data_IF_800976338406
#
_entry.id   IF_800976338406
#
_cell.length_a   1.000
_cell.length_b   1.000
_cell.length_c   1.000
_cell.angle_alpha   90.00
_cell.angle_beta   90.00
_cell.angle_gamma   90.00
#
_symmetry.space_group_name_H-M   'P 1'
#
loop_
_entity.id
_entity.type
_entity.pdbx_description
1 polymer ?
#
# COMPACT_ATOMS: atom_id res chain seq x y z
N UNK A 1 -10.97 -6.07 -3.93
CA UNK A 1 -8.83 -5.60 -3.33
C UNK A 1 -8.31 -4.89 -4.81
N UNK A 2 -7.69 -4.39 -5.47
CA UNK A 2 -6.78 -4.02 -6.48
C UNK A 2 -5.29 -3.66 -6.29
N UNK A 3 -4.51 -4.59 -6.86
CA UNK A 3 -2.97 -3.79 -7.22
C UNK A 3 -2.56 -3.53 -8.15
N UNK A 4 -3.06 -2.56 -8.83
CA UNK A 4 -2.17 -1.55 -9.65
C UNK A 4 -0.55 -1.76 -10.26
N UNK A 5 0.12 -2.22 -11.27
CA UNK A 5 1.58 -2.00 -11.62
C UNK A 5 1.66 -0.54 -12.39
N UNK A 6 0.73 0.04 -12.80
CA UNK A 6 1.17 1.51 -13.26
C UNK A 6 0.67 2.55 -12.64
N UNK A 7 1.20 3.43 -13.28
CA UNK A 7 1.21 4.90 -12.59
C UNK A 7 -0.17 5.32 -13.00
N UNK A 8 -0.70 5.21 -13.93
CA UNK A 8 -2.01 5.88 -14.55
C UNK A 8 -3.53 5.39 -13.41
N UNK A 9 -3.24 4.41 -12.46
CA UNK A 9 -4.08 4.07 -11.23
C UNK A 9 -3.58 5.00 -9.83
N UNK A 10 -3.16 5.89 -10.12
CA UNK A 10 -2.64 7.21 -9.29
C UNK A 10 -4.03 8.23 -9.31
N UNK A 11 -4.55 8.12 -10.09
CA UNK A 11 -5.55 9.06 -10.70
C UNK A 11 -6.71 9.39 -10.00
N UNK A 12 -7.13 10.31 -9.65
CA UNK A 12 -8.65 10.43 -8.87
C UNK A 12 -9.52 9.68 -9.56
N UNK A 13 -9.74 9.83 -10.57
CA UNK A 13 -10.65 8.75 -11.42
C UNK A 13 -10.48 7.55 -11.22
N UNK A 14 -9.28 6.89 -11.34
CA UNK A 14 -8.83 5.49 -10.42
C UNK A 14 -9.80 5.25 -9.73
N UNK A 15 -8.98 6.50 -8.28
CA UNK A 15 -9.47 5.98 -7.10
C UNK A 15 -11.10 6.19 -6.80
N UNK A 16 -12.01 7.20 -7.83
CA UNK A 16 -13.42 7.78 -7.37
C UNK A 16 -13.52 6.14 -7.94
N UNK A 17 -13.74 5.12 -9.09
CA UNK A 17 -14.21 4.47 -9.27
C UNK A 17 -13.87 2.88 -8.36
N UNK A 18 -12.37 2.91 -7.38
CA UNK A 18 -12.41 2.24 -6.52
C UNK A 18 -13.19 2.24 -5.42
N UNK A 19 -13.75 3.56 -4.77
CA UNK A 19 -14.64 3.56 -3.79
C UNK A 19 -16.19 3.30 -4.33
N UNK A 20 -16.54 3.99 -5.37
CA UNK A 20 -17.63 3.72 -6.07
C UNK A 20 -17.92 2.32 -5.72
N UNK A 21 -17.12 1.36 -5.84
CA UNK A 21 -16.91 -0.30 -6.24
C UNK A 21 -16.53 -0.91 -5.00
N UNK A 22 -16.83 -0.17 -3.47
CA UNK A 22 -15.69 -0.60 -2.48
C UNK A 22 -14.63 -1.59 -2.91
N UNK A 23 -13.96 -1.49 -3.54
CA UNK A 23 -12.75 -2.09 -3.84
C UNK A 23 -11.25 -1.41 -3.15
N UNK A 24 -11.02 -1.95 -2.06
CA UNK A 24 -9.63 -1.40 -1.48
C UNK A 24 -8.55 -1.20 -2.48
N UNK A 25 -7.75 -0.28 -2.50
CA UNK A 25 -6.53 0.23 -3.54
C UNK A 25 -5.34 -0.57 -2.45
N UNK A 26 -4.47 -1.72 -2.95
CA UNK A 26 -3.43 -2.21 -2.20
C UNK A 26 -2.65 -1.28 -1.83
N UNK A 27 -1.87 -1.08 -1.04
CA UNK A 27 -0.63 -0.30 -0.60
C UNK A 27 0.12 -1.29 -0.89
N UNK A 28 1.33 -0.94 -1.58
CA UNK A 28 2.34 -1.96 -2.20
C UNK A 28 3.93 -1.29 -1.89
N UNK A 29 4.61 -1.78 -1.22
CA UNK A 29 5.90 -1.70 -1.18
C UNK A 29 7.35 -2.53 -1.85
N UNK A 30 7.35 -2.27 -2.65
CA UNK A 30 8.20 -2.90 -3.94
C UNK A 30 9.72 -2.49 -4.76
N UNK A 31 10.40 -2.47 -3.44
CA UNK A 31 11.73 -1.58 -3.84
C UNK A 31 12.10 -0.90 -4.79
N UNK A 32 10.79 0.10 -5.01
CA UNK A 32 10.91 1.70 -5.47
C UNK A 32 10.71 0.78 -7.59
N UNK A 33 10.01 -0.44 -7.49
CA UNK A 33 9.92 -0.93 -8.87
C UNK A 33 8.26 -0.70 -9.43
N UNK A 34 7.31 -0.68 -8.64
CA UNK A 34 5.86 0.44 -8.89
C UNK A 34 5.60 1.16 -7.88
N UNK A 35 4.86 2.03 -8.19
CA UNK A 35 3.93 3.15 -7.87
C UNK A 35 3.47 2.81 -6.44
N UNK A 36 3.72 3.66 -5.23
CA UNK A 36 3.22 3.13 -3.96
C UNK A 36 2.18 4.26 -3.89
N UNK A 37 0.85 3.40 -4.18
CA UNK A 37 -0.76 3.91 -3.60
C UNK A 37 -0.59 4.17 -1.90
N UNK A 38 -0.92 5.52 -1.77
CA UNK A 38 -1.21 5.35 -0.05
C UNK A 38 -2.14 5.66 0.57
N UNK A 39 -3.91 6.20 -0.38
CA UNK A 39 -5.08 6.41 -0.27
C UNK A 39 -5.91 5.06 0.10
N UNK A 40 -6.36 4.84 1.21
CA UNK A 40 -7.32 4.14 1.05
C UNK A 40 -9.23 4.64 0.55
N UNK A 41 -9.31 3.37 -0.44
CA UNK A 41 -10.90 3.73 -1.01
C UNK A 41 -11.38 2.88 -0.37
N UNK A 42 -11.24 2.47 0.76
CA UNK A 42 -12.38 1.47 1.61
C UNK A 42 -12.23 1.98 3.06
N UNK A 43 -12.95 1.19 4.15
CA UNK A 43 -13.14 1.13 5.08
C UNK A 43 -11.62 0.00 5.71
N UNK A 44 -11.61 -1.01 4.93
CA UNK A 44 -10.27 -1.73 4.96
C UNK A 44 -8.83 -0.68 4.29
N UNK A 45 -7.86 -1.61 5.00
CA UNK A 45 -6.54 -1.32 4.40
C UNK A 45 -5.64 -2.48 3.86
N UNK A 46 -5.62 -2.26 2.72
CA UNK A 46 -4.48 -3.93 2.83
C UNK A 46 -3.11 -3.56 1.77
N UNK A 47 -2.41 -4.37 2.92
CA UNK A 47 -0.47 -3.88 2.69
C UNK A 47 0.01 -5.17 1.67
N UNK A 48 0.82 -5.31 0.71
CA UNK A 48 1.38 -5.92 0.28
C UNK A 48 3.33 -6.01 0.32
N UNK A 49 3.82 -6.19 0.89
CA UNK A 49 5.26 -6.01 1.16
C UNK A 49 6.23 -7.12 0.06
N UNK A 50 6.56 -6.69 -0.84
CA UNK A 50 7.71 -7.29 -2.01
C UNK A 50 8.85 -7.40 -1.70
N UNK A 51 9.20 -6.25 -0.54
CA UNK A 51 10.85 -6.42 -0.21
C UNK A 51 11.32 -4.89 -0.44
N UNK A 52 11.86 -4.55 0.42
CA UNK A 52 12.76 -3.08 0.95
C UNK A 52 13.85 -2.70 -0.06
N UNK A 53 14.72 -3.52 -0.82
CA UNK A 53 15.82 -2.95 -1.64
C UNK A 53 15.53 -3.79 -2.59
N UNK A 54 15.20 -4.91 -3.05
CA UNK A 54 15.18 -6.13 -4.17
C UNK A 54 13.70 -7.17 -4.06
N UNK A 55 13.08 -6.78 -4.95
CA UNK A 55 11.83 -7.85 -5.13
C UNK A 55 11.87 -9.06 -4.90
N UNK A 56 11.76 -9.92 -3.61
CA UNK A 56 10.84 -11.19 -3.15
C UNK A 56 12.07 -11.84 -2.76
N UNK A 57 13.24 -11.13 -2.07
CA UNK A 57 14.82 -11.59 -1.55
C UNK A 57 14.70 -10.69 -0.32
N UNK A 58 14.65 -9.34 -0.12
CA UNK A 58 15.28 -8.54 0.24
C UNK A 58 14.40 -8.74 1.75
N UNK A 59 15.18 -8.89 2.71
CA UNK A 59 14.62 -9.16 4.19
C UNK A 59 13.91 -7.67 4.68
N UNK A 60 13.13 -7.23 5.13
CA UNK A 60 13.19 -5.94 5.84
C UNK A 60 13.30 -6.03 6.96
N UNK A 61 14.53 -4.62 7.37
CA UNK A 61 14.96 -4.67 8.43
C UNK A 61 13.92 -4.09 9.73
N UNK A 62 14.60 -4.74 11.44
CA UNK A 62 13.78 -4.26 11.87
C UNK A 62 13.30 -2.80 11.94
N UNK A 63 14.24 -1.43 11.36
CA UNK A 63 13.41 -0.28 11.74
C UNK A 63 12.40 0.05 10.34
N UNK A 64 12.25 -0.97 9.27
CA UNK A 64 11.56 -0.93 8.14
C UNK A 64 10.36 -1.82 8.87
N UNK A 65 10.30 -2.83 9.60
CA UNK A 65 9.06 -3.31 10.24
C UNK A 65 8.64 -2.61 11.54
N UNK A 66 9.40 -1.57 12.19
CA UNK A 66 8.58 -0.48 13.01
C UNK A 66 8.43 0.35 11.85
N UNK A 67 8.76 0.75 11.08
CA UNK A 67 7.82 1.82 10.34
C UNK A 67 6.52 1.66 9.70
N UNK A 68 6.44 0.20 9.33
CA UNK A 68 4.88 -0.74 8.95
C UNK A 68 4.21 -0.67 10.08
N UNK A 69 4.70 -1.27 11.57
CA UNK A 69 3.91 -1.05 12.54
C UNK A 69 3.52 0.27 13.40
N UNK A 70 4.07 1.45 12.69
CA UNK A 70 3.72 2.84 12.94
C UNK A 70 2.66 3.35 12.24
N UNK A 71 2.91 2.59 11.08
CA UNK A 71 1.49 3.35 9.95
C UNK A 71 0.36 2.46 10.60
N UNK A 72 0.56 0.87 10.57
CA UNK A 72 -0.91 0.23 11.61
C UNK A 72 -1.01 0.41 12.26
N UNK A 73 -0.64 1.18 13.17
CA UNK A 73 -0.97 1.84 14.67
C UNK A 73 -1.84 3.06 14.21
N UNK A 74 -1.39 4.07 13.49
CA UNK A 74 -1.84 5.07 13.17
C UNK A 74 -3.29 4.92 12.62
N UNK A 75 -2.88 4.07 11.53
CA UNK A 75 -4.90 3.80 10.64
C UNK A 75 -5.49 3.10 11.82
N UNK A 76 -5.43 2.57 12.53
CA UNK A 76 -5.79 1.88 14.20
C UNK A 76 -6.42 2.82 14.79
N UNK A 77 -6.09 4.00 14.91
CA UNK A 77 -5.92 5.04 16.22
C UNK A 77 -5.33 4.84 17.44
N UNK A 78 -4.47 3.79 17.48
CA UNK A 78 -4.00 2.75 18.40
C UNK A 78 -2.53 3.80 18.36
N UNK A 79 -2.14 4.92 17.91
CA UNK A 79 -0.97 5.77 18.69
C UNK A 79 -1.10 6.38 20.03
#
# INVERSE_FOLDING_TARGET
MLEPRHPSFESAEAHDLLREHDVAMVIADSAGVWPTMSDATTGIRYIRLHGETELYTSAYSDAALDRWAGHCREWLGRA
#
